data_IF_124449903454
#
_entry.id   IF_124449903454
#
_cell.length_a   1.000
_cell.length_b   1.000
_cell.length_c   1.000
_cell.angle_alpha   90.00
_cell.angle_beta   90.00
_cell.angle_gamma   90.00
#
_symmetry.space_group_name_H-M   'P 1'
#
loop_
_entity.id
_entity.type
_entity.pdbx_description
1 polymer ?
#
# COMPACT_ATOMS: atom_id res chain seq x y z
N UNK A 1 -47.56 -3.61 17.04
CA UNK A 1 -45.95 -4.51 17.35
C UNK A 1 -45.09 -3.66 16.06
N UNK A 2 -44.30 -3.39 16.18
CA UNK A 2 -43.35 -3.12 15.25
C UNK A 2 -41.91 -3.80 15.17
N UNK A 3 -41.75 -4.92 13.80
CA UNK A 3 -41.02 -5.63 13.96
C UNK A 3 -39.68 -4.93 13.82
N UNK A 4 -38.54 -5.28 14.65
CA UNK A 4 -37.04 -4.59 14.67
C UNK A 4 -36.40 -4.81 13.18
N UNK A 5 -36.00 -4.44 12.57
CA UNK A 5 -35.56 -4.79 11.13
C UNK A 5 -34.04 -5.03 12.02
N UNK A 6 -33.48 -5.99 10.92
CA UNK A 6 -32.10 -6.83 11.67
C UNK A 6 -31.27 -5.79 10.91
N UNK A 7 -30.49 -5.62 11.98
CA UNK A 7 -29.24 -4.51 11.75
C UNK A 7 -28.44 -5.09 10.17
N UNK A 8 -27.72 -4.85 9.05
CA UNK A 8 -27.29 -5.02 8.10
C UNK A 8 -25.93 -4.35 8.30
N UNK A 9 -24.83 -5.01 8.99
CA UNK A 9 -23.40 -4.62 8.82
C UNK A 9 -22.69 -5.08 7.89
N UNK A 10 -22.17 -4.29 7.34
CA UNK A 10 -21.46 -4.26 6.24
C UNK A 10 -19.94 -5.28 6.90
N UNK A 11 -20.08 -6.61 5.69
CA UNK A 11 -18.38 -7.11 6.32
C UNK A 11 -17.24 -6.74 5.82
N UNK A 12 -17.63 -5.82 4.83
CA UNK A 12 -16.46 -5.11 3.80
C UNK A 12 -15.11 -3.90 4.81
N UNK A 13 -16.15 -3.44 6.20
CA UNK A 13 -15.07 -2.99 6.77
C UNK A 13 -13.81 -3.02 7.51
N UNK A 14 -13.78 -4.78 7.47
CA UNK A 14 -12.58 -4.84 8.95
C UNK A 14 -11.50 -4.96 8.04
N UNK A 15 -11.35 -5.72 6.66
CA UNK A 15 -10.38 -5.99 5.78
C UNK A 15 -9.21 -4.30 4.82
N UNK A 16 -10.63 -3.57 4.85
CA UNK A 16 -10.27 -1.79 4.50
C UNK A 16 -9.63 -1.38 5.74
N UNK A 17 -9.88 -1.52 6.71
CA UNK A 17 -9.37 -0.78 8.15
C UNK A 17 -8.06 -1.75 8.54
N UNK A 18 -7.64 -3.18 8.10
CA UNK A 18 -6.65 -3.22 8.13
C UNK A 18 -5.34 -2.83 7.31
N UNK A 19 -5.77 -2.84 5.88
CA UNK A 19 -4.96 -2.52 4.98
C UNK A 19 -4.61 -0.90 5.14
N UNK A 20 -5.56 -0.16 5.41
CA UNK A 20 -5.49 1.49 6.19
C UNK A 20 -4.03 1.29 7.29
N UNK A 21 -4.95 0.33 8.15
CA UNK A 21 -3.76 0.47 9.37
C UNK A 21 -2.03 -0.02 8.76
N UNK A 22 -2.45 -0.61 8.29
CA UNK A 22 -1.09 -1.33 7.75
C UNK A 22 -0.08 -0.60 7.34
N UNK A 23 -0.80 0.59 6.26
CA UNK A 23 -0.25 1.65 5.46
C UNK A 23 0.25 2.33 6.81
N UNK A 24 -0.55 2.57 7.58
CA UNK A 24 -0.27 4.50 8.44
C UNK A 24 0.88 3.81 9.74
N UNK A 25 0.74 2.41 10.24
CA UNK A 25 1.39 2.43 10.92
C UNK A 25 3.28 1.97 10.45
N UNK A 26 3.12 1.32 9.60
CA UNK A 26 4.07 1.23 8.66
C UNK A 26 4.64 3.38 8.25
N UNK A 27 3.88 3.66 8.03
CA UNK A 27 4.20 5.39 7.84
C UNK A 27 5.18 6.22 9.06
N UNK A 28 3.83 5.77 10.70
CA UNK A 28 4.08 6.58 11.52
C UNK A 28 6.13 5.64 11.95
N UNK A 29 6.02 4.71 11.68
CA UNK A 29 7.50 3.66 12.04
C UNK A 29 8.20 4.62 11.15
N UNK A 30 8.13 4.82 10.34
CA UNK A 30 8.99 5.62 9.30
C UNK A 30 9.32 6.90 9.80
N UNK A 31 8.21 7.61 10.46
CA UNK A 31 8.38 9.17 10.79
C UNK A 31 9.42 8.63 12.26
N UNK A 32 9.07 8.20 13.29
CA UNK A 32 10.08 7.72 14.00
C UNK A 32 11.26 7.32 14.46
N UNK A 33 12.15 7.17 13.37
CA UNK A 33 13.21 6.48 13.32
C UNK A 33 13.10 5.12 13.90
N UNK A 34 12.43 4.27 14.02
CA UNK A 34 11.95 3.09 14.49
C UNK A 34 11.61 2.22 12.95
N UNK A 35 12.03 2.48 11.97
CA UNK A 35 11.87 2.01 10.37
C UNK A 35 12.73 0.89 10.21
N UNK A 36 11.98 -0.23 10.22
CA UNK A 36 12.40 -1.32 9.52
C UNK A 36 12.66 -1.40 8.88
N UNK A 37 13.50 -2.74 7.88
CA UNK A 37 12.80 -3.17 6.40
C UNK A 37 11.95 -3.58 6.44
N UNK A 38 11.51 -4.13 7.11
CA UNK A 38 10.17 -5.02 7.39
C UNK A 38 9.01 -3.82 6.83
N UNK A 39 8.64 -2.88 7.87
CA UNK A 39 7.99 -1.80 7.74
C UNK A 39 7.88 -1.13 6.57
N UNK A 40 9.27 -0.75 6.28
CA UNK A 40 9.32 -0.14 4.45
C UNK A 40 8.46 -1.20 3.41
N UNK A 41 9.49 -2.48 3.67
CA UNK A 41 9.21 -3.52 2.84
C UNK A 41 7.54 -3.85 2.57
N UNK A 42 7.00 -3.41 3.67
CA UNK A 42 5.04 -3.55 3.62
C UNK A 42 4.48 -2.37 3.27
N UNK A 43 5.26 -1.20 3.37
CA UNK A 43 4.26 -0.24 2.81
C UNK A 43 4.48 -0.11 0.87
N UNK A 44 5.77 -0.62 0.77
CA UNK A 44 5.89 -0.74 -0.89
C UNK A 44 5.01 -1.49 -1.61
N UNK A 45 5.16 -2.91 -0.93
CA UNK A 45 4.13 -3.99 -0.76
C UNK A 45 3.19 -3.46 -1.16
N UNK A 46 2.22 -3.32 -0.29
CA UNK A 46 1.00 -2.63 -0.11
C UNK A 46 0.55 -1.34 -1.47
N UNK A 47 1.37 -0.03 -1.45
CA UNK A 47 1.32 0.75 -2.56
C UNK A 47 1.07 -0.09 -3.87
N UNK A 48 2.46 -1.13 -3.86
CA UNK A 48 2.16 -1.67 -5.34
C UNK A 48 1.37 -2.52 -6.21
N UNK A 49 0.35 -3.34 -5.03
CA UNK A 49 -0.95 -4.30 -4.50
C UNK A 49 -1.80 -3.16 -5.00
N UNK A 50 -1.41 -2.29 -4.41
CA UNK A 50 -2.80 -1.43 -5.12
C UNK A 50 -2.91 -0.76 -6.51
N UNK A 51 -1.92 -0.03 -7.18
CA UNK A 51 -1.06 0.29 -7.89
C UNK A 51 -1.55 -0.51 -9.30
N UNK A 52 -0.93 -1.97 -9.25
CA UNK A 52 -1.20 -3.23 -9.94
C UNK A 52 -2.72 -3.68 -9.93
N UNK A 53 -3.46 -3.61 -8.93
CA UNK A 53 -4.89 -3.92 -9.06
C UNK A 53 -5.40 -2.50 -9.69
N UNK A 54 -5.63 -1.35 -9.75
CA UNK A 54 -6.02 -0.61 -10.62
C UNK A 54 -5.77 -0.69 -11.82
N UNK A 55 -4.44 -0.97 -12.59
CA UNK A 55 -4.31 -0.94 -13.59
C UNK A 55 -5.31 -2.05 -14.14
N UNK A 56 -5.85 -3.11 -13.42
CA UNK A 56 -6.04 -4.50 -14.24
C UNK A 56 -8.00 -3.92 -14.25
N UNK A 57 -8.56 -2.64 -13.34
CA UNK A 57 -9.75 -2.17 -13.38
C UNK A 57 -9.76 -0.71 -13.58
N UNK A 58 -9.91 -0.25 -14.93
CA UNK A 58 -10.26 1.28 -15.06
C UNK A 58 -10.73 1.87 -13.94
N UNK A 59 -9.53 2.68 -13.58
CA UNK A 59 -9.74 3.91 -11.85
C UNK A 59 -10.97 5.04 -12.38
N UNK A 60 -11.83 5.45 -11.92
CA UNK A 60 -12.28 6.70 -12.32
C UNK A 60 -11.73 7.20 -11.17
N UNK A 61 -10.49 7.62 -10.49
CA UNK A 61 -9.86 8.23 -9.48
C UNK A 61 -8.78 8.81 -10.56
N UNK A 62 -8.69 10.46 -10.73
CA UNK A 62 -7.99 11.00 -11.39
C UNK A 62 -6.38 10.85 -10.85
N UNK A 63 -5.29 11.03 -11.45
CA UNK A 63 -4.23 10.72 -11.27
C UNK A 63 -3.87 9.82 -10.56
N UNK A 64 -4.46 8.64 -10.16
CA UNK A 64 -4.39 7.13 -9.30
C UNK A 64 -3.01 6.77 -9.16
N UNK A 65 -2.88 6.51 -10.46
CA UNK A 65 -1.36 5.69 -11.08
C UNK A 65 -0.46 6.93 -10.75
N UNK A 66 -0.55 7.63 -11.16
CA UNK A 66 0.71 8.95 -11.63
C UNK A 66 1.21 9.07 -9.99
N UNK A 67 0.10 9.29 -9.00
CA UNK A 67 0.59 9.15 -7.85
C UNK A 67 1.10 8.10 -7.15
N UNK A 68 0.95 6.81 -7.05
CA UNK A 68 1.04 5.68 -6.63
C UNK A 68 2.61 5.31 -7.13
N UNK A 69 2.60 5.60 -8.48
CA UNK A 69 4.14 5.25 -8.88
C UNK A 69 5.00 6.33 -8.91
N UNK A 70 4.71 7.52 -8.25
CA UNK A 70 5.72 8.54 -7.50
C UNK A 70 6.42 8.20 -6.24
N UNK A 71 5.22 7.48 -5.74
CA UNK A 71 5.28 6.95 -4.43
C UNK A 71 6.21 5.80 -4.39
N UNK A 72 6.34 4.80 -5.44
CA UNK A 72 6.85 3.65 -5.33
C UNK A 72 8.26 4.11 -5.82
N UNK A 73 8.39 5.26 -6.51
CA UNK A 73 9.67 5.27 -6.73
C UNK A 73 10.45 6.28 -5.87
N UNK A 74 9.92 6.80 -5.22
CA UNK A 74 10.50 7.22 -4.16
C UNK A 74 10.95 5.89 -3.10
N UNK A 75 9.85 5.48 -2.94
CA UNK A 75 10.33 4.32 -1.72
C UNK A 75 11.60 3.43 -2.40
N UNK A 76 11.54 3.38 -3.81
CA UNK A 76 12.96 2.88 -4.34
C UNK A 76 13.96 3.31 -4.27
N UNK A 77 14.29 4.73 -4.81
CA UNK A 77 15.38 5.72 -4.11
C UNK A 77 15.73 5.52 -2.21
N UNK A 78 14.83 5.25 -1.88
CA UNK A 78 14.99 4.84 0.09
C UNK A 78 15.60 3.55 0.08
N UNK A 79 15.52 2.57 -0.39
CA UNK A 79 15.07 1.55 -0.53
C UNK A 79 16.99 1.82 -0.93
N UNK A 80 17.34 1.78 -2.21
CA UNK A 80 18.91 1.90 -1.94
C UNK A 80 19.42 2.56 -1.53
N UNK A 81 19.00 3.89 -0.85
CA UNK A 81 20.03 4.31 -0.11
C UNK A 81 20.29 3.86 1.21
N UNK A 82 19.08 3.18 1.58
CA UNK A 82 19.07 2.39 3.04
C UNK A 82 20.14 1.07 2.94
N UNK A 83 19.84 0.13 1.40
CA UNK A 83 20.55 -0.53 1.13
C UNK A 83 22.30 -0.28 1.21
N UNK A 84 22.45 0.96 1.06
CA UNK A 84 23.89 0.99 0.48
C UNK A 84 24.63 1.96 1.73
N UNK A 85 23.58 2.40 2.58
CA UNK A 85 23.48 3.24 4.04
C UNK A 85 23.62 2.54 5.20
N UNK A 86 22.72 1.36 5.04
CA UNK A 86 22.61 0.56 6.62
C UNK A 86 21.27 1.81 7.11
N UNK A 87 20.69 2.77 6.19
CA UNK A 87 20.01 4.19 7.04
C UNK A 87 18.40 4.13 6.26
N UNK A 88 17.89 2.99 6.78
CA UNK A 88 16.50 3.05 6.20
C UNK A 88 15.34 4.30 6.83
N UNK A 89 15.41 5.12 6.37
CA UNK A 89 14.46 6.88 6.95
C UNK A 89 14.29 7.69 5.80
N UNK A 90 12.94 8.24 5.72
CA UNK A 90 12.55 8.83 4.88
C UNK A 90 12.82 10.28 5.18
N UNK A 91 13.95 11.52 4.30
CA UNK A 91 14.02 12.56 4.65
C UNK A 91 13.04 13.42 3.81
N UNK A 92 12.79 14.62 4.83
CA UNK A 92 11.53 15.79 4.65
C UNK A 92 11.42 15.81 3.60
N UNK A 93 11.99 15.49 2.76
CA UNK A 93 10.92 15.80 0.71
C UNK A 93 11.24 14.15 0.59
N UNK A 94 11.48 13.48 0.77
CA UNK A 94 10.74 12.05 0.55
C UNK A 94 9.57 11.61 0.89
N UNK A 95 9.25 12.09 2.39
CA UNK A 95 7.52 12.17 2.89
C UNK A 95 6.58 12.93 2.07
N UNK A 96 6.52 13.89 1.85
CA UNK A 96 5.33 14.06 1.13
C UNK A 96 4.99 13.33 -0.67
N UNK A 97 5.47 12.71 -1.30
CA UNK A 97 4.98 11.92 -1.72
C UNK A 97 4.51 10.48 -1.47
N UNK A 98 5.60 10.09 -0.21
CA UNK A 98 5.27 8.44 0.01
C UNK A 98 3.97 8.73 0.97
N UNK A 99 3.41 10.19 1.56
CA UNK A 99 2.34 10.59 1.93
C UNK A 99 0.62 10.66 1.12
N UNK A 100 1.28 11.33 0.02
CA UNK A 100 0.80 11.08 -0.97
C UNK A 100 -0.38 9.70 -1.88
N UNK A 101 0.87 8.89 -1.97
CA UNK A 101 0.78 7.77 -2.19
C UNK A 101 -0.44 6.98 -1.66
N UNK A 102 -0.07 6.89 0.19
CA UNK A 102 -0.64 6.38 0.86
C UNK A 102 -1.92 6.52 1.09
N UNK A 103 -2.73 7.94 1.07
CA UNK A 103 -3.68 9.19 0.86
C UNK A 103 -4.56 7.87 -0.25
N UNK A 104 -3.79 8.17 -1.56
CA UNK A 104 -4.27 7.91 -2.87
C UNK A 104 -4.27 6.19 -2.67
N UNK A 105 -3.93 5.39 -2.40
CA UNK A 105 -3.76 3.76 -1.94
C UNK A 105 -5.40 3.57 -1.10
N UNK A 106 -5.75 4.32 -0.33
CA UNK A 106 -6.41 4.25 0.70
C UNK A 106 -8.34 4.79 -0.25
N UNK A 107 -7.96 6.15 -0.85
CA UNK A 107 -9.21 6.27 -1.48
C UNK A 107 -9.22 5.02 -2.85
N UNK A 108 -8.37 4.63 -3.45
CA UNK A 108 -8.23 3.31 -4.43
C UNK A 108 -8.92 2.59 -3.89
N UNK A 109 -8.31 1.48 -2.32
CA UNK A 109 -9.30 0.63 -1.85
C UNK A 109 -10.67 0.80 -1.29
N UNK A 110 -10.90 2.07 -1.29
CA UNK A 110 -11.95 2.44 -1.33
C UNK A 110 -13.42 1.84 -2.79
N UNK A 111 -12.86 1.53 -3.66
CA UNK A 111 -13.34 1.45 -4.92
C UNK A 111 -13.12 0.30 -5.38
N UNK A 112 -11.80 -0.91 -5.10
CA UNK A 112 -11.07 -1.79 -5.33
C UNK A 112 -12.26 -3.09 -4.37
N UNK A 113 -12.13 -3.71 -5.33
CA UNK A 113 -12.73 -5.50 -4.53
C UNK A 113 -12.07 -5.97 -4.17
N UNK A 114 -11.87 -6.80 -2.73
CA UNK A 114 -11.05 -7.28 -1.86
C UNK A 114 -10.33 -8.96 -2.31
N UNK A 115 -11.17 -9.45 -3.36
CA UNK A 115 -10.74 -10.65 -3.68
C UNK A 115 -9.62 -10.32 -4.98
N UNK A 116 -9.66 -9.07 -5.65
CA UNK A 116 -9.28 -8.54 -6.42
C UNK A 116 -7.85 -8.13 -5.73
N UNK A 117 -7.98 -7.36 -4.50
CA UNK A 117 -7.16 -6.83 -3.95
C UNK A 117 -6.07 -8.37 -3.67
N UNK A 118 -6.88 -9.22 -3.33
CA UNK A 118 -5.82 -10.39 -2.71
C UNK A 118 -5.53 -11.40 -3.32
N UNK A 119 -5.92 -11.40 -4.76
CA UNK A 119 -5.71 -12.14 -5.78
C UNK A 119 -4.06 -11.35 -6.15
N UNK A 120 -4.19 -10.03 -6.48
CA UNK A 120 -3.26 -9.23 -6.93
C UNK A 120 -1.80 -9.18 -6.05
N UNK A 121 -1.86 -9.27 -4.57
CA UNK A 121 -1.18 -9.62 -3.55
C UNK A 121 0.02 -10.98 -3.98
N UNK A 122 -1.47 -12.00 -3.88
CA UNK A 122 -0.79 -13.34 -4.64
C UNK A 122 -0.07 -13.75 -5.29
N UNK A 123 -0.28 -12.89 -6.44
CA UNK A 123 0.27 -12.91 -7.67
C UNK A 123 1.62 -12.15 -7.30
N UNK A 124 1.42 -11.08 -6.78
CA UNK A 124 3.21 -10.12 -6.82
C UNK A 124 3.75 -10.90 -5.78
N UNK A 125 3.58 -11.97 -4.92
CA UNK A 125 4.08 -12.35 -3.93
C UNK A 125 4.49 -13.75 -4.73
N UNK A 126 4.06 -14.22 -5.60
CA UNK A 126 4.68 -15.13 -6.49
C UNK A 126 5.56 -14.83 -7.53
N UNK A 127 5.54 -13.43 -7.91
CA UNK A 127 6.40 -13.20 -8.77
C UNK A 127 7.41 -12.69 -8.00
N UNK A 128 7.56 -12.28 -6.99
CA UNK A 128 8.92 -11.71 -6.04
C UNK A 128 9.17 -13.49 -5.88
N UNK A 129 8.49 -14.08 -5.44
CA UNK A 129 9.33 -15.96 -4.90
C UNK A 129 10.08 -16.16 -5.95
N UNK A 130 9.35 -16.23 -7.29
CA UNK A 130 9.70 -16.75 -8.63
C UNK A 130 11.30 -15.84 -8.74
N UNK A 131 11.19 -14.59 -8.89
CA UNK A 131 12.62 -13.49 -9.09
C UNK A 131 13.38 -13.85 -8.29
N UNK A 132 13.47 -14.59 -7.43
CA UNK A 132 14.96 -14.87 -7.00
C UNK A 132 16.06 -16.49 -7.10
N UNK A 133 15.20 -16.60 -8.46
CA UNK A 133 15.84 -17.61 -9.15
C UNK A 133 16.26 -17.43 -10.38
N UNK A 134 16.30 -15.97 -10.59
CA UNK A 134 16.94 -15.37 -12.02
C UNK A 134 17.80 -13.75 -11.23
N UNK A 135 19.14 -14.35 -10.99
CA UNK A 135 20.31 -13.11 -10.61
C UNK A 135 20.79 -13.27 -9.22
#
# INVERSE_FOLDING_TARGET
MKKRKPLRVPVTHGLKDIYAMDMHAAYQAACMEQFTVEAFSRLAAAISVVRSALEQKQTKIPLAIETLDTAIETLAVVRKKGDETGVWELSESERPPVLDGIGMAEQCIGTLDVALLEMTAARLLEVIACGEQAG
#
